data_IF_158040180451
#
_entry.id   IF_158040180451
#
_cell.length_a   1.000
_cell.length_b   1.000
_cell.length_c   1.000
_cell.angle_alpha   90.00
_cell.angle_beta   90.00
_cell.angle_gamma   90.00
#
_symmetry.space_group_name_H-M   'P 1'
#
loop_
_entity.id
_entity.type
_entity.pdbx_description
1 polymer ?
#
# COMPACT_ATOMS: atom_id res chain seq x y z
N UNK A 1 1.56 31.82 -11.01
CA UNK A 1 -0.10 31.77 -10.53
C UNK A 1 0.49 30.35 -9.59
N UNK A 2 0.25 31.12 -8.29
CA UNK A 2 -0.20 29.57 -6.82
C UNK A 2 -1.49 29.79 -6.65
N UNK A 3 -1.90 28.64 -7.65
CA UNK A 3 -3.45 27.88 -6.60
C UNK A 3 -3.29 27.21 -5.64
N UNK A 4 -2.67 27.31 -4.28
CA UNK A 4 -2.40 26.49 -3.26
C UNK A 4 -3.37 27.11 -2.23
N UNK A 5 -4.74 26.19 -2.58
CA UNK A 5 -6.11 26.48 -1.73
C UNK A 5 -5.28 26.78 0.01
N UNK A 6 -5.43 27.51 0.80
CA UNK A 6 -5.13 27.93 2.01
C UNK A 6 -5.84 26.75 3.33
N UNK A 7 -7.05 26.38 2.24
CA UNK A 7 -7.73 24.87 3.34
C UNK A 7 -6.93 23.87 3.02
N UNK A 8 -6.06 23.40 2.29
CA UNK A 8 -5.37 21.97 2.33
C UNK A 8 -4.24 22.41 3.34
N UNK A 9 -3.29 23.10 3.21
CA UNK A 9 -2.14 22.86 4.45
C UNK A 9 -2.56 22.59 5.58
N UNK A 10 -3.69 23.11 6.27
CA UNK A 10 -4.36 22.45 7.60
C UNK A 10 -4.74 21.28 7.34
N UNK A 11 -5.11 20.32 6.22
CA UNK A 11 -5.21 19.02 6.40
C UNK A 11 -3.73 18.26 6.15
N UNK A 12 -3.29 18.90 5.59
CA UNK A 12 -1.46 17.99 5.52
C UNK A 12 -1.39 18.22 6.92
N UNK A 13 -1.24 18.97 7.89
CA UNK A 13 -0.51 18.95 9.06
C UNK A 13 -1.60 18.35 10.09
N UNK A 14 -2.56 17.53 9.93
CA UNK A 14 -3.07 17.06 10.71
C UNK A 14 -3.39 15.22 10.53
N UNK A 15 -2.23 15.05 10.98
CA UNK A 15 -2.59 13.10 11.11
C UNK A 15 -1.01 12.41 10.25
N UNK A 16 -0.09 13.47 9.68
CA UNK A 16 1.19 12.77 8.70
C UNK A 16 2.16 13.16 10.05
N UNK A 17 2.89 12.07 9.65
CA UNK A 17 3.95 12.27 10.41
C UNK A 17 5.02 13.40 9.48
N UNK A 18 5.71 14.16 10.25
CA UNK A 18 6.60 15.55 9.51
C UNK A 18 7.50 14.70 8.64
N UNK A 19 7.16 14.36 6.88
CA UNK A 19 8.06 14.18 6.49
C UNK A 19 7.64 14.93 5.11
N UNK A 20 8.92 15.16 4.39
CA UNK A 20 8.65 16.35 2.87
C UNK A 20 7.77 15.21 1.76
N UNK A 21 7.00 15.80 0.93
CA UNK A 21 6.18 15.46 0.13
C UNK A 21 6.98 14.72 -1.10
N UNK A 22 8.09 14.75 -1.18
CA UNK A 22 9.69 13.85 -2.14
C UNK A 22 9.86 13.19 -1.47
N UNK A 23 9.95 12.94 -0.60
CA UNK A 23 10.22 11.59 0.16
C UNK A 23 9.23 10.40 0.43
N UNK A 24 7.76 10.84 0.32
CA UNK A 24 6.49 10.69 -0.09
C UNK A 24 6.37 9.37 -1.11
N UNK A 25 6.63 10.16 -2.20
CA UNK A 25 6.49 10.24 -3.67
C UNK A 25 7.66 9.05 -3.76
N UNK A 26 8.97 9.16 -2.96
CA UNK A 26 9.93 8.47 -3.84
C UNK A 26 9.93 6.97 -2.98
N UNK A 27 9.16 6.96 -2.41
CA UNK A 27 9.03 6.14 -1.13
C UNK A 27 7.86 5.15 -2.02
N UNK A 28 6.63 5.98 -2.38
CA UNK A 28 5.93 4.83 -3.16
C UNK A 28 6.37 4.55 -4.41
N UNK A 29 7.14 5.14 -5.14
CA UNK A 29 8.44 4.45 -6.30
C UNK A 29 8.95 3.50 -6.05
N UNK A 30 9.75 3.85 -5.42
CA UNK A 30 10.71 2.69 -4.80
C UNK A 30 9.97 1.52 -4.81
N UNK A 31 8.75 1.36 -3.81
CA UNK A 31 7.63 0.07 -3.83
C UNK A 31 7.33 -0.28 -4.68
N UNK A 32 6.44 0.38 -5.55
CA UNK A 32 5.80 0.11 -6.78
C UNK A 32 7.11 -0.89 -7.21
N UNK A 33 7.91 0.03 -7.97
CA UNK A 33 9.70 -0.73 -9.07
C UNK A 33 9.68 -2.03 -7.97
N UNK A 34 10.05 -1.58 -6.54
CA UNK A 34 10.32 -3.00 -6.23
C UNK A 34 8.87 -4.22 -5.85
N UNK A 35 7.78 -4.32 -6.43
CA UNK A 35 6.99 -5.32 -6.91
C UNK A 35 6.81 -5.23 -7.99
N UNK A 36 7.05 -4.65 -9.37
CA UNK A 36 6.43 -4.63 -10.74
C UNK A 36 8.13 -5.54 -11.10
N UNK A 37 8.99 -5.44 -10.42
CA UNK A 37 10.10 -6.32 -11.51
C UNK A 37 10.04 -7.54 -11.76
N UNK A 38 8.59 -7.94 -10.68
CA UNK A 38 8.95 -9.42 -11.97
C UNK A 38 7.96 -9.75 -13.06
N UNK A 39 7.21 -8.21 -13.68
CA UNK A 39 6.84 -8.13 -14.86
C UNK A 39 8.50 -7.58 -15.98
N UNK A 40 9.56 -7.71 -15.37
CA UNK A 40 10.94 -7.09 -16.43
C UNK A 40 11.13 -9.16 -17.29
N UNK A 41 10.78 -9.96 -15.99
CA UNK A 41 11.07 -11.26 -16.89
C UNK A 41 9.62 -11.58 -17.85
N UNK A 42 10.08 -11.75 -19.25
CA UNK A 42 9.47 -11.74 -20.40
C UNK A 42 8.12 -13.10 -20.36
N UNK A 43 8.85 -13.97 -19.79
CA UNK A 43 7.65 -15.37 -19.20
C UNK A 43 6.90 -15.23 -18.15
N UNK A 44 6.95 -14.43 -17.52
CA UNK A 44 6.15 -13.73 -16.22
C UNK A 44 5.07 -13.07 -17.14
N UNK A 45 5.82 -11.96 -17.97
CA UNK A 45 4.61 -11.19 -18.24
C UNK A 45 3.75 -11.47 -19.72
N UNK A 46 3.81 -12.57 -20.16
CA UNK A 46 3.70 -12.84 -20.88
C UNK A 46 1.95 -13.90 -20.42
N UNK A 47 2.69 -14.43 -19.41
CA UNK A 47 1.37 -15.24 -18.09
C UNK A 47 0.51 -14.48 -17.79
N UNK A 48 0.48 -12.71 -17.66
CA UNK A 48 0.18 -11.74 -16.84
C UNK A 48 -0.36 -11.08 -17.64
N UNK A 49 -0.68 -11.05 -19.15
CA UNK A 49 -0.80 -10.35 -20.31
C UNK A 49 -2.39 -9.60 -19.73
N UNK A 50 -3.51 -10.97 -19.88
CA UNK A 50 -4.89 -10.50 -19.85
C UNK A 50 -4.82 -9.79 -18.48
N UNK A 51 -4.69 -10.02 -17.32
CA UNK A 51 -5.24 -9.78 -16.07
C UNK A 51 -4.05 -8.67 -15.60
N UNK A 52 -2.77 -8.32 -16.70
CA UNK A 52 -1.99 -6.91 -16.49
C UNK A 52 -2.64 -5.93 -16.09
N UNK A 53 -3.86 -5.14 -16.38
CA UNK A 53 -4.25 -3.91 -15.85
C UNK A 53 -4.75 -3.99 -14.30
N UNK A 54 -5.92 -4.92 -14.03
CA UNK A 54 -5.74 -5.41 -12.57
C UNK A 54 -4.70 -5.60 -11.71
N UNK A 55 -4.05 -6.46 -12.32
CA UNK A 55 -2.81 -6.84 -11.15
C UNK A 55 -1.91 -5.36 -10.73
N UNK A 56 -1.30 -4.36 -11.90
CA UNK A 56 -0.74 -3.08 -12.11
C UNK A 56 -1.37 -2.17 -11.04
N UNK A 57 -2.99 -2.06 -11.44
CA UNK A 57 -3.58 -1.52 -10.46
C UNK A 57 -3.10 -2.10 -9.15
N UNK A 58 -3.45 -3.17 -8.80
CA UNK A 58 -3.88 -3.32 -7.27
C UNK A 58 -2.66 -3.36 -6.50
N UNK A 59 -1.25 -3.41 -7.13
CA UNK A 59 0.01 -3.21 -6.51
C UNK A 59 0.34 -1.72 -6.29
N UNK A 60 -0.33 -0.83 -7.27
CA UNK A 60 -0.22 0.64 -6.95
C UNK A 60 -0.80 1.22 -5.46
N UNK A 61 -2.19 0.36 -5.74
CA UNK A 61 -2.25 0.97 -4.44
C UNK A 61 -2.16 -0.12 -3.17
N UNK A 62 -1.48 -1.21 -3.29
CA UNK A 62 -1.06 -1.86 -2.31
C UNK A 62 0.57 -0.70 -1.80
N UNK A 63 1.32 -0.14 -2.90
CA UNK A 63 2.40 1.05 -2.44
C UNK A 63 1.84 1.67 -1.99
N UNK A 64 0.84 2.78 -2.70
CA UNK A 64 0.19 3.84 -1.93
C UNK A 64 0.07 3.85 -0.52
N UNK A 65 -1.12 2.65 -0.20
CA UNK A 65 -1.18 2.54 0.99
C UNK A 65 0.22 2.31 2.15
N UNK A 66 1.22 1.44 1.89
CA UNK A 66 2.41 1.26 2.37
C UNK A 66 3.53 2.59 2.25
N UNK A 67 3.22 3.60 2.27
CA UNK A 67 4.02 4.62 1.55
C UNK A 67 3.71 5.84 1.94
N UNK A 68 2.50 6.76 1.10
CA UNK A 68 1.89 7.65 1.58
C UNK A 68 1.03 7.21 2.42
N UNK A 69 0.02 6.66 2.73
CA UNK A 69 -0.83 6.14 3.79
C UNK A 69 0.12 5.43 5.32
N UNK A 70 0.96 5.48 5.06
CA UNK A 70 1.95 4.50 5.89
C UNK A 70 2.45 5.42 7.35
N UNK A 71 2.63 6.81 6.86
CA UNK A 71 3.08 7.95 7.08
C UNK A 71 1.81 9.06 8.07
N UNK A 72 0.68 7.95 8.04
CA UNK A 72 -0.66 8.40 8.50
C UNK A 72 -0.88 8.33 9.89
N UNK A 73 -1.50 8.88 10.91
CA UNK A 73 -1.49 8.69 12.50
C UNK A 73 -2.60 7.84 12.61
N UNK A 74 -2.78 6.83 13.85
CA UNK A 74 -3.34 6.23 13.81
C UNK A 74 -5.43 6.96 13.64
N UNK A 75 -5.64 7.87 14.28
CA UNK A 75 -6.58 8.69 14.29
C UNK A 75 -7.40 8.62 12.96
N UNK A 76 -6.34 9.36 12.10
CA UNK A 76 -7.09 9.60 10.26
C UNK A 76 -6.87 8.41 9.54
N UNK A 77 -6.38 7.44 10.32
CA UNK A 77 -6.51 6.04 9.53
C UNK A 77 -7.39 5.87 8.93
N UNK A 78 -8.67 5.23 9.87
CA UNK A 78 -10.43 5.27 9.07
C UNK A 78 -11.02 6.33 8.21
N UNK A 79 -10.16 7.60 8.25
CA UNK A 79 -10.65 8.42 7.32
C UNK A 79 -9.75 8.29 6.06
N UNK A 80 -8.72 8.01 6.33
CA UNK A 80 -7.82 7.62 5.05
C UNK A 80 -8.43 6.13 4.46
N UNK A 81 -9.00 5.28 4.34
CA UNK A 81 -9.64 4.21 4.53
C UNK A 81 -10.94 4.04 3.55
N UNK A 82 -12.05 5.34 4.34
CA UNK A 82 -12.94 6.00 3.81
C UNK A 82 -12.80 6.75 2.57
N UNK A 83 -12.02 7.34 2.84
CA UNK A 83 -11.16 8.08 1.30
C UNK A 83 -10.99 7.61 -0.30
N UNK A 84 -10.22 6.36 0.20
CA UNK A 84 -9.56 5.23 -0.31
C UNK A 84 -10.77 4.25 -1.34
N UNK A 85 -11.58 4.00 -0.24
CA UNK A 85 -12.90 3.31 -1.13
C UNK A 85 -13.73 4.10 -2.08
N UNK A 86 -13.91 5.23 -1.75
CA UNK A 86 -14.33 6.67 -2.21
C UNK A 86 -13.91 6.44 -3.54
N UNK A 87 -12.60 7.02 -3.51
CA UNK A 87 -11.59 6.81 -4.66
C UNK A 87 -11.55 5.42 -5.48
N UNK A 88 -11.65 4.71 -5.14
CA UNK A 88 -11.85 3.33 -6.22
C UNK A 88 -13.09 3.05 -6.55
N UNK A 89 -14.25 3.47 -6.03
CA UNK A 89 -15.84 3.46 -6.28
C UNK A 89 -15.60 4.63 -7.71
N UNK A 90 -14.53 5.51 -7.66
CA UNK A 90 -14.48 6.27 -8.49
C UNK A 90 -15.84 7.87 -8.41
N UNK A 91 -16.00 7.78 -7.31
CA UNK A 91 -16.40 8.88 -6.81
C UNK A 91 -15.05 10.04 -6.53
N UNK A 92 -15.36 11.41 -6.63
CA UNK A 92 -14.58 12.39 -6.65
C UNK A 92 -14.39 12.64 -5.03
N UNK A 93 -13.28 13.18 -4.33
CA UNK A 93 -13.01 13.12 -3.20
C UNK A 93 -13.77 14.73 -3.14
N UNK A 94 -14.64 14.97 -1.50
CA UNK A 94 -15.29 16.38 -1.36
C UNK A 94 -14.51 17.22 -1.77
N UNK A 95 -14.99 18.13 -2.70
CA UNK A 95 -14.00 19.45 -3.06
C UNK A 95 -13.72 18.99 -4.20
N UNK A 96 -13.68 18.10 -5.11
CA UNK A 96 -13.00 17.52 -6.68
C UNK A 96 -14.06 17.03 -7.35
N UNK A 97 -15.21 17.68 -6.73
CA UNK A 97 -16.78 17.21 -7.69
C UNK A 97 -16.26 17.99 -9.33
N UNK A 98 -15.87 18.86 -9.70
CA UNK A 98 -15.34 19.71 -10.54
C UNK A 98 -13.58 19.48 -10.98
N UNK A 99 -13.45 18.27 -11.11
CA UNK A 99 -12.20 18.43 -11.71
C UNK A 99 -12.61 18.35 -13.55
N UNK A 100 -11.92 19.99 -14.09
CA UNK A 100 -12.36 20.74 -15.16
C UNK A 100 -11.80 19.92 -16.38
N UNK A 101 -12.62 18.71 -16.85
CA UNK A 101 -12.71 17.76 -17.83
C UNK A 101 -10.99 17.54 -18.57
N UNK A 102 -9.92 17.67 -17.86
CA UNK A 102 -8.39 17.43 -18.27
C UNK A 102 -8.39 16.15 -17.50
N UNK A 103 -9.16 15.79 -16.83
CA UNK A 103 -8.76 14.29 -16.31
C UNK A 103 -9.90 13.40 -16.81
N UNK A 104 -10.18 12.37 -17.55
CA UNK A 104 -11.59 11.68 -18.48
C UNK A 104 -12.23 11.24 -17.10
N UNK A 105 -13.28 10.88 -17.21
CA UNK A 105 -14.26 9.94 -17.00
C UNK A 105 -13.54 9.11 -15.60
N UNK A 106 -14.02 9.57 -14.28
CA UNK A 106 -13.86 8.66 -12.78
C UNK A 106 -14.14 7.39 -13.60
N UNK A 107 -13.29 6.28 -13.58
CA UNK A 107 -13.26 4.57 -13.87
C UNK A 107 -13.30 4.35 -12.43
N UNK A 108 -14.43 3.84 -12.23
CA UNK A 108 -14.51 2.44 -10.82
C UNK A 108 -13.18 1.69 -11.46
N UNK A 109 -12.46 0.87 -9.92
CA UNK A 109 -11.44 -0.19 -10.16
C UNK A 109 -12.29 -1.00 -10.21
N UNK A 110 -12.13 -1.97 -11.19
CA UNK A 110 -13.16 -3.46 -11.47
C UNK A 110 -12.43 -4.23 -10.53
N UNK A 111 -12.04 -4.18 -9.35
CA UNK A 111 -11.61 -4.92 -8.55
C UNK A 111 -10.51 -4.69 -7.57
N UNK A 112 -11.08 -4.06 -6.34
CA UNK A 112 -10.00 -3.47 -5.48
C UNK A 112 -10.45 -4.25 -3.84
N UNK A 113 -9.82 -3.57 -2.72
CA UNK A 113 -9.89 -4.49 -1.27
C UNK A 113 -11.37 -4.76 -1.18
N UNK A 114 -11.41 -5.94 -0.48
CA UNK A 114 -12.69 -5.95 -0.06
C UNK A 114 -12.97 -5.10 1.25
N UNK A 115 -13.95 -5.02 1.53
CA UNK A 115 -15.07 -4.23 2.72
C UNK A 115 -14.81 -4.37 4.09
N UNK A 116 -14.43 -5.98 4.61
CA UNK A 116 -14.48 -6.63 5.47
C UNK A 116 -13.82 -6.15 6.48
N UNK A 117 -12.95 -5.82 6.08
CA UNK A 117 -11.75 -4.73 6.97
C UNK A 117 -10.74 -3.76 6.48
N UNK A 118 -9.96 -2.71 7.37
CA UNK A 118 -8.85 -1.78 7.21
C UNK A 118 -8.43 -2.47 6.12
N UNK A 119 -8.23 -1.65 4.85
CA UNK A 119 -7.50 -1.35 3.88
C UNK A 119 -5.89 -1.37 4.50
N UNK A 120 -4.98 -1.50 5.64
CA UNK A 120 -4.03 -1.53 6.18
C UNK A 120 -3.80 -3.46 6.49
N UNK A 121 -4.96 -3.97 6.95
CA UNK A 121 -5.45 -5.18 7.24
C UNK A 121 -5.10 -6.43 5.56
N UNK A 122 -5.27 -5.98 4.74
CA UNK A 122 -4.74 -6.99 3.61
C UNK A 122 -3.64 -6.74 3.05
N UNK A 123 -3.00 -7.66 2.45
CA UNK A 123 -2.00 -8.17 1.51
C UNK A 123 -2.57 -8.55 0.14
N UNK A 124 -1.68 -7.97 -0.77
CA UNK A 124 -1.64 -8.49 -2.60
C UNK A 124 -1.00 -9.40 -2.55
N UNK A 125 -1.27 -10.11 -2.70
CA UNK A 125 -0.84 -12.22 -3.07
C UNK A 125 -0.82 -11.77 -5.14
N UNK A 126 0.69 -11.50 -4.81
CA UNK A 126 1.48 -11.33 -6.60
C UNK A 126 1.14 -12.69 -6.93
N UNK A 127 0.79 -13.73 -6.22
CA UNK A 127 0.84 -15.03 -6.81
C UNK A 127 -0.60 -15.67 -7.22
N UNK A 128 -1.83 -15.27 -6.71
CA UNK A 128 -2.79 -15.73 -6.16
C UNK A 128 -3.84 -14.65 -7.11
N UNK A 129 -3.41 -12.92 -7.50
CA UNK A 129 -3.45 -11.56 -7.48
C UNK A 129 -5.00 -11.34 -7.11
N UNK A 130 -4.69 -11.65 -5.78
CA UNK A 130 -6.17 -11.29 -4.76
C UNK A 130 -5.37 -10.95 -3.49
N UNK A 131 -6.22 -10.37 -2.56
CA UNK A 131 -5.91 -9.54 -1.76
C UNK A 131 -6.98 -10.41 -0.62
N UNK A 132 -5.35 -10.75 0.17
CA UNK A 132 -5.64 -11.78 1.79
C UNK A 132 -5.19 -10.57 3.08
N UNK A 133 -5.88 -11.48 3.90
CA UNK A 133 -5.48 -10.92 5.51
C UNK A 133 -4.38 -11.22 5.74
N UNK A 134 -3.76 -10.07 6.31
CA UNK A 134 -1.77 -10.19 7.00
C UNK A 134 -2.64 -11.29 8.09
N UNK A 135 -3.17 -11.64 9.05
CA UNK A 135 -3.64 -12.61 9.65
C UNK A 135 -3.55 -14.04 8.74
N UNK A 136 -3.93 -14.36 7.58
CA UNK A 136 -3.63 -15.07 6.91
C UNK A 136 -2.16 -16.01 6.64
N UNK A 137 -1.37 -14.82 6.59
CA UNK A 137 -0.14 -14.84 6.55
C UNK A 137 1.15 -15.47 7.52
N UNK A 138 0.22 -15.60 8.98
CA UNK A 138 0.90 -16.49 9.62
C UNK A 138 0.50 -17.40 10.40
N UNK A 139 1.61 -18.01 10.11
CA UNK A 139 1.49 -19.38 9.83
C UNK A 139 1.45 -19.66 11.39
N UNK A 140 0.56 -20.72 11.79
CA UNK A 140 0.03 -21.51 13.34
C UNK A 140 2.46 -21.43 13.78
N UNK A 141 2.75 -22.19 12.60
CA UNK A 141 3.84 -23.13 13.23
C UNK A 141 4.82 -21.80 13.19
N UNK A 142 5.39 -20.89 12.59
CA UNK A 142 5.83 -19.44 13.38
C UNK A 142 5.61 -19.07 14.46
N UNK A 143 4.55 -19.28 15.02
CA UNK A 143 3.88 -18.73 16.47
C UNK A 143 5.12 -19.82 17.61
N UNK A 144 5.56 -21.11 17.25
CA UNK A 144 6.08 -21.97 17.81
C UNK A 144 7.50 -21.39 18.15
N UNK A 145 7.70 -21.15 19.27
CA UNK A 145 8.87 -20.77 19.89
C UNK A 145 9.88 -21.82 20.03
N UNK A 146 11.08 -22.35 19.12
CA UNK A 146 11.69 -23.34 19.87
C UNK A 146 12.26 -23.43 21.17
N UNK A 147 12.31 -24.54 21.97
CA UNK A 147 13.03 -24.58 23.48
C UNK A 147 14.69 -24.39 23.67
N UNK A 148 15.31 -23.75 22.10
CA UNK A 148 16.65 -23.97 22.35
C UNK A 148 16.68 -22.82 21.63
N UNK A 149 15.87 -21.94 21.48
CA UNK A 149 16.08 -20.37 20.89
C UNK A 149 16.65 -19.32 21.90
N UNK A 150 17.95 -18.77 21.99
CA UNK A 150 18.16 -17.65 22.82
C UNK A 150 17.25 -16.55 22.85
N UNK A 151 17.03 -15.77 24.04
CA UNK A 151 15.48 -14.48 23.98
C UNK A 151 16.18 -13.76 23.19
N UNK A 152 17.18 -13.20 22.91
CA UNK A 152 17.38 -12.13 21.75
C UNK A 152 17.38 -12.62 20.42
N UNK A 153 17.25 -13.82 20.34
CA UNK A 153 16.80 -14.11 18.77
C UNK A 153 15.06 -14.51 18.45
N UNK A 154 14.44 -14.02 19.42
CA UNK A 154 12.92 -14.47 19.27
C UNK A 154 12.46 -13.47 18.79
N UNK A 155 11.49 -13.12 18.12
CA UNK A 155 10.78 -12.28 16.93
C UNK A 155 9.26 -12.88 17.08
N UNK A 156 8.73 -12.20 17.83
CA UNK A 156 7.35 -12.53 17.96
C UNK A 156 6.48 -12.06 16.56
N UNK A 157 5.79 -13.41 16.26
CA UNK A 157 5.28 -13.16 14.62
C UNK A 157 3.35 -12.68 15.17
N UNK A 158 4.02 -11.22 15.05
CA UNK A 158 2.72 -10.50 15.28
C UNK A 158 1.80 -9.81 14.33
N UNK A 159 1.13 -9.40 13.68
CA UNK A 159 0.47 -8.62 12.46
C UNK A 159 1.50 -7.47 12.07
N UNK A 160 1.99 -6.30 12.54
CA UNK A 160 3.07 -6.05 12.53
C UNK A 160 4.54 -6.37 12.23
N UNK A 161 4.85 -7.31 12.52
CA UNK A 161 6.35 -7.97 12.57
C UNK A 161 6.25 -8.52 11.17
N UNK A 162 5.08 -9.03 10.88
CA UNK A 162 4.83 -9.82 8.98
C UNK A 162 4.66 -9.02 8.17
N UNK A 163 4.02 -7.68 8.27
CA UNK A 163 3.85 -6.15 7.64
C UNK A 163 5.28 -5.76 7.11
N UNK A 164 6.33 -5.43 8.38
CA UNK A 164 7.08 -5.09 8.24
C UNK A 164 8.12 -5.93 7.82
N UNK A 165 8.10 -7.01 7.94
CA UNK A 165 9.01 -8.04 7.33
C UNK A 165 9.03 -7.87 5.96
N UNK A 166 7.21 -8.09 5.09
CA UNK A 166 7.11 -8.28 3.77
C UNK A 166 7.65 -6.90 3.20
N UNK A 167 7.42 -5.62 3.56
CA UNK A 167 7.82 -4.96 3.31
C UNK A 167 9.67 -4.37 3.13
N UNK A 168 9.82 -5.14 3.82
CA UNK A 168 11.51 -4.81 4.35
C UNK A 168 12.44 -6.15 3.16
N UNK A 169 11.85 -7.71 2.83
CA UNK A 169 12.19 -8.08 2.11
C UNK A 169 12.53 -7.62 0.96
N UNK A 170 10.94 -7.16 0.31
CA UNK A 170 10.65 -6.51 -0.90
C UNK A 170 11.76 -5.41 -1.17
N UNK A 171 12.23 -4.86 -0.36
CA UNK A 171 12.72 -3.32 -0.51
C UNK A 171 14.40 -3.97 -0.61
N UNK A 172 14.74 -4.65 0.35
CA UNK A 172 16.07 -5.32 0.70
C UNK A 172 16.28 -6.22 -0.72
N UNK A 173 15.38 -7.21 -0.95
CA UNK A 173 15.80 -8.07 -2.65
C UNK A 173 15.88 -7.08 -3.56
N UNK A 174 15.53 -5.81 -3.63
CA UNK A 174 15.75 -4.83 -4.51
C UNK A 174 16.78 -3.45 -4.53
N UNK A 175 17.36 -4.11 -3.31
CA UNK A 175 18.60 -2.68 -3.10
C UNK A 175 18.22 -1.53 -2.54
N UNK A 176 17.22 -1.35 -1.96
CA UNK A 176 16.53 -0.04 -1.89
C UNK A 176 16.96 0.62 -0.59
N UNK A 177 17.36 1.22 -0.20
CA UNK A 177 17.96 1.86 1.28
C UNK A 177 16.85 2.37 1.93
N UNK A 178 15.95 1.65 3.18
CA UNK A 178 15.16 1.87 4.06
C UNK A 178 15.39 2.55 5.39
N UNK A 179 14.76 3.48 6.04
CA UNK A 179 14.63 3.39 7.58
C UNK A 179 13.48 3.21 7.82
N UNK A 180 13.80 2.82 9.27
CA UNK A 180 12.49 2.09 10.27
C UNK A 180 12.56 3.09 11.20
#
# INVERSE_FOLDING_TARGET
MRFCRIACKTTLSVGILATEEINRVQALMKLFTALTLDLEDEAKAASLEKELPLWVENLFLFSLIWSIAGVIDGPSRPKFDTFLGQVCEGKPPRGYEKCDGVFGEAQPWLKYLPTDASCYEYMFDQATHKWKLWTDTIAKEDTRIPNTASFEEIIVPTLDTSRYTYLLDKLLMNNKPVLF
#
